data_IF_712899532005
#
_entry.id   IF_712899532005
#
_cell.length_a   1.000
_cell.length_b   1.000
_cell.length_c   1.000
_cell.angle_alpha   90.00
_cell.angle_beta   90.00
_cell.angle_gamma   90.00
#
_symmetry.space_group_name_H-M   'P 1'
#
loop_
_entity.id
_entity.type
_entity.pdbx_description
1 polymer ?
#
# COMPACT_ATOMS: atom_id res chain seq x y z
N UNK A 1 10.88 -18.57 1.62
CA UNK A 1 12.16 -18.16 1.70
C UNK A 1 12.11 -16.83 1.26
N UNK A 2 12.03 -16.37 -0.16
CA UNK A 2 11.72 -15.03 -0.94
C UNK A 2 11.19 -14.01 -0.23
N UNK A 3 9.87 -14.48 0.61
CA UNK A 3 9.30 -13.28 1.14
C UNK A 3 10.38 -13.07 2.10
N UNK A 4 10.78 -13.95 3.55
CA UNK A 4 11.72 -13.51 4.65
C UNK A 4 12.94 -12.69 3.70
N UNK A 5 13.42 -12.77 3.12
CA UNK A 5 14.71 -12.57 1.94
C UNK A 5 13.90 -10.82 2.11
N UNK A 6 13.18 -10.79 1.19
CA UNK A 6 12.34 -9.35 0.99
C UNK A 6 11.98 -8.52 2.16
N UNK A 7 11.85 -9.05 3.26
CA UNK A 7 11.69 -8.24 4.95
C UNK A 7 12.33 -8.27 5.44
N UNK A 8 13.53 -9.16 5.58
CA UNK A 8 14.75 -8.77 6.00
C UNK A 8 15.53 -7.35 5.91
N UNK A 9 15.13 -7.32 4.22
CA UNK A 9 16.07 -6.47 3.45
C UNK A 9 15.54 -5.59 3.45
N UNK A 10 14.34 -5.51 3.90
CA UNK A 10 13.35 -4.25 3.99
C UNK A 10 14.34 -3.39 5.31
N UNK A 11 13.70 -4.49 6.61
CA UNK A 11 13.88 -3.86 7.67
C UNK A 11 15.53 -3.67 7.55
N UNK A 12 16.52 -3.88 7.09
CA UNK A 12 18.09 -3.55 7.45
C UNK A 12 18.19 -2.59 6.68
N UNK A 13 17.36 -2.48 5.56
CA UNK A 13 17.60 -1.18 4.37
C UNK A 13 16.95 -0.02 5.57
N UNK A 14 15.55 0.24 6.31
CA UNK A 14 15.27 0.96 7.29
C UNK A 14 15.87 1.37 8.58
N UNK A 15 16.57 0.06 8.78
CA UNK A 15 17.47 0.45 10.17
C UNK A 15 19.04 1.50 9.22
N UNK A 16 19.66 1.06 7.98
CA UNK A 16 20.42 1.54 7.50
C UNK A 16 20.15 2.84 7.39
N UNK A 17 18.85 3.43 6.77
CA UNK A 17 18.60 4.67 6.59
C UNK A 17 18.63 5.44 7.96
N UNK A 18 17.71 4.90 8.91
CA UNK A 18 17.49 5.35 10.25
C UNK A 18 19.14 6.36 10.90
N UNK A 19 20.13 4.93 10.50
CA UNK A 19 21.49 5.44 11.49
C UNK A 19 22.58 6.45 10.50
N UNK A 20 22.43 6.53 9.25
CA UNK A 20 22.78 7.47 8.05
C UNK A 20 22.27 8.27 7.40
N UNK A 21 21.06 8.89 7.81
CA UNK A 21 19.82 9.70 7.01
C UNK A 21 20.37 9.54 5.61
N UNK A 22 21.11 8.40 4.57
CA UNK A 22 21.65 8.33 3.35
C UNK A 22 19.64 8.21 2.76
N UNK A 23 19.60 9.57 1.77
CA UNK A 23 18.38 9.09 0.37
C UNK A 23 18.61 7.97 0.05
N UNK A 24 19.69 7.40 -0.89
CA UNK A 24 19.36 6.55 -1.53
C UNK A 24 19.24 5.18 -1.13
N UNK A 25 19.82 4.89 0.30
CA UNK A 25 19.04 3.96 1.41
C UNK A 25 17.76 4.28 1.50
N UNK A 26 17.03 5.50 1.45
CA UNK A 26 15.59 5.79 2.05
C UNK A 26 14.86 5.11 0.48
N UNK A 27 15.36 5.15 -0.61
CA UNK A 27 14.60 5.02 -1.61
C UNK A 27 14.98 3.32 -2.35
N UNK A 28 16.15 3.28 -1.52
CA UNK A 28 16.19 1.83 -1.75
C UNK A 28 14.98 0.72 -0.89
N UNK A 29 15.10 0.94 0.05
CA UNK A 29 13.96 0.60 1.31
C UNK A 29 12.75 0.95 0.75
N UNK A 30 12.13 1.90 0.22
CA UNK A 30 10.94 2.07 -0.39
C UNK A 30 10.25 1.27 -1.55
N UNK A 31 11.72 0.43 -2.18
CA UNK A 31 11.68 -0.65 -2.88
C UNK A 31 11.48 -1.68 -2.92
N UNK A 32 12.07 -1.86 -1.77
CA UNK A 32 12.13 -3.02 -0.97
C UNK A 32 10.41 -3.60 -0.19
N UNK A 33 10.26 -2.32 0.28
CA UNK A 33 8.63 -2.40 0.70
C UNK A 33 7.96 -2.31 -0.54
N UNK A 34 7.79 -1.89 -1.66
CA UNK A 34 7.04 -2.52 -2.68
C UNK A 34 7.02 -3.68 -2.85
N UNK A 35 8.09 -4.79 -2.60
CA UNK A 35 8.29 -5.78 -2.88
C UNK A 35 7.41 -6.80 -2.22
N UNK A 36 7.80 -6.08 -0.86
CA UNK A 36 7.27 -6.67 0.48
C UNK A 36 5.64 -6.48 0.21
N UNK A 37 4.93 -5.36 -0.08
CA UNK A 37 3.73 -5.16 -0.47
C UNK A 37 3.01 -6.07 -1.27
N UNK A 38 4.05 -6.10 -2.70
CA UNK A 38 3.40 -7.15 -3.54
C UNK A 38 3.51 -8.68 -3.10
N UNK A 39 3.99 -8.94 -1.83
CA UNK A 39 3.47 -10.17 -1.54
C UNK A 39 3.01 -10.17 -0.69
N UNK A 40 2.20 -9.06 0.60
CA UNK A 40 1.07 -9.04 1.14
C UNK A 40 -0.38 -8.82 0.43
N UNK A 41 -0.29 -8.43 -0.86
CA UNK A 41 -1.49 -7.90 -1.81
C UNK A 41 -1.75 -9.83 -1.95
N UNK A 42 -0.71 -10.88 -2.57
CA UNK A 42 -1.00 -12.06 -3.32
C UNK A 42 -0.97 -12.70 -1.69
N UNK A 43 -1.11 -12.53 -0.34
CA UNK A 43 -1.25 -12.96 0.48
C UNK A 43 -2.75 -12.88 1.26
N UNK A 44 -3.32 -11.64 0.97
CA UNK A 44 -4.81 -11.22 1.21
C UNK A 44 -5.65 -12.65 0.18
N UNK A 45 -5.55 -12.61 -0.75
CA UNK A 45 -6.08 -13.89 -1.24
C UNK A 45 -5.76 -14.81 -1.52
N UNK A 46 -5.03 -15.11 0.09
CA UNK A 46 -5.20 -16.55 0.20
C UNK A 46 -5.55 -16.65 1.77
N UNK A 47 -6.71 -17.24 2.60
CA UNK A 47 -7.34 -16.93 3.85
C UNK A 47 -6.26 -18.00 4.92
N UNK A 48 -6.00 -19.20 4.14
CA UNK A 48 -4.52 -19.59 5.43
C UNK A 48 -3.72 -18.46 5.77
N UNK A 49 -2.85 -17.98 4.35
CA UNK A 49 -1.72 -16.55 5.27
C UNK A 49 -2.23 -15.34 5.34
N UNK A 50 -3.88 -15.06 5.41
CA UNK A 50 -4.61 -14.19 6.00
C UNK A 50 -4.39 -14.87 7.62
N UNK A 51 -4.96 -15.46 7.57
CA UNK A 51 -5.15 -16.22 8.84
C UNK A 51 -3.82 -16.28 10.03
N UNK A 52 -3.07 -16.52 9.35
CA UNK A 52 -2.12 -16.76 10.08
C UNK A 52 -0.65 -15.14 10.04
N UNK A 53 -1.70 -14.17 9.94
CA UNK A 53 -0.85 -13.25 10.47
C UNK A 53 0.26 -13.16 9.24
N UNK A 54 0.08 -13.58 8.29
CA UNK A 54 1.05 -13.20 7.38
C UNK A 54 1.28 -12.24 6.55
N UNK A 55 -0.33 -11.50 6.30
CA UNK A 55 -0.67 -10.68 5.67
C UNK A 55 -0.54 -8.90 6.33
N UNK A 56 -0.06 -9.17 7.87
CA UNK A 56 0.16 -8.29 8.44
C UNK A 56 1.77 -7.71 8.27
N UNK A 57 2.77 -8.68 8.42
CA UNK A 57 4.10 -8.95 8.64
C UNK A 57 4.65 -8.39 7.15
N UNK A 58 3.64 -7.80 5.88
CA UNK A 58 3.83 -7.08 4.86
C UNK A 58 2.80 -6.20 4.50
N UNK A 59 1.41 -6.00 4.35
CA UNK A 59 0.69 -5.06 4.08
C UNK A 59 0.87 -3.75 5.33
N UNK A 60 0.34 -4.39 6.33
CA UNK A 60 0.37 -3.38 7.61
C UNK A 60 1.68 -3.25 8.38
N UNK A 61 2.54 -3.74 8.06
CA UNK A 61 4.43 -3.16 8.03
C UNK A 61 4.70 -1.95 7.35
N UNK A 62 4.18 -2.04 6.08
CA UNK A 62 4.90 -1.01 5.26
C UNK A 62 3.53 0.03 5.08
N UNK A 63 2.72 -0.26 6.07
CA UNK A 63 1.41 1.51 6.06
C UNK A 63 0.07 1.12 5.37
N UNK A 64 -0.26 0.01 4.61
CA UNK A 64 -1.50 -0.20 4.42
C UNK A 64 -2.23 -0.76 5.19
N UNK A 65 -3.36 -1.53 4.76
CA UNK A 65 -4.60 -2.32 6.03
C UNK A 65 -4.53 -3.85 5.07
N UNK A 66 -4.39 -5.00 5.93
CA UNK A 66 -4.53 -6.17 5.17
C UNK A 66 -6.09 -6.16 5.13
N UNK A 67 -6.68 -5.67 6.38
CA UNK A 67 -8.41 -5.70 6.55
C UNK A 67 -8.68 -5.10 5.36
N UNK A 68 -8.53 -4.01 5.46
CA UNK A 68 -8.81 -3.34 4.49
C UNK A 68 -8.77 -3.32 2.83
N UNK A 69 -7.64 -4.18 2.22
CA UNK A 69 -6.94 -4.88 1.31
C UNK A 69 -8.36 -6.16 1.18
N UNK A 70 -8.18 -6.65 2.24
CA UNK A 70 -8.99 -8.17 1.86
C UNK A 70 -10.45 -7.70 1.61
N UNK A 71 -11.16 -6.31 2.32
CA UNK A 71 -12.52 -6.23 2.48
C UNK A 71 -12.85 -5.27 0.45
N UNK A 72 -11.86 -4.40 0.62
CA UNK A 72 -11.97 -3.94 -0.75
C UNK A 72 -11.13 -4.31 -1.79
N UNK A 73 -10.53 -5.42 -1.50
CA UNK A 73 -9.01 -5.83 -2.98
C UNK A 73 -10.62 -7.01 -3.51
N UNK A 74 -10.44 -7.81 -2.66
CA UNK A 74 -10.87 -9.41 -2.90
C UNK A 74 -12.26 -9.50 -2.79
N UNK A 75 -13.35 -8.77 -1.64
CA UNK A 75 -14.81 -8.86 -1.36
C UNK A 75 -15.20 -8.10 -2.43
N UNK A 76 -14.64 -6.82 -2.80
CA UNK A 76 -15.32 -5.85 -3.98
C UNK A 76 -14.65 -6.05 -5.29
N UNK A 77 -13.75 -4.95 -5.12
CA UNK A 77 -12.49 -5.48 -6.71
C UNK A 77 -12.87 -6.95 -7.19
N UNK A 78 -12.45 -7.28 -6.91
CA UNK A 78 -12.22 -8.80 -7.46
C UNK A 78 -13.53 -9.69 -8.27
N UNK A 79 -14.28 -9.56 -6.95
CA UNK A 79 -15.69 -9.90 -6.91
C UNK A 79 -16.59 -9.20 -7.92
N UNK A 80 -16.48 -7.65 -8.07
CA UNK A 80 -17.55 -7.16 -9.10
C UNK A 80 -16.72 -6.79 -10.40
N UNK A 81 -15.14 -6.30 -10.38
CA UNK A 81 -13.97 -6.39 -11.44
C UNK A 81 -15.14 -5.65 -13.06
N UNK A 82 -14.99 -4.49 -12.90
CA UNK A 82 -15.17 -3.72 -14.04
C UNK A 82 -17.02 -3.73 -14.18
N UNK A 83 -17.55 -3.84 -13.18
CA UNK A 83 -18.81 -2.89 -13.24
C UNK A 83 -19.11 -2.00 -12.16
N UNK A 84 -19.80 -1.27 -12.00
CA UNK A 84 -20.09 -0.09 -11.19
C UNK A 84 -19.81 -0.21 -9.42
N UNK A 85 -19.65 -1.62 -9.08
CA UNK A 85 -20.15 -2.01 -7.68
C UNK A 85 -18.06 -2.32 -7.30
N UNK A 86 -17.39 -2.30 -8.30
CA UNK A 86 -15.85 -1.94 -7.73
C UNK A 86 -15.63 -1.24 -7.48
N UNK A 87 -14.88 -0.62 -6.41
CA UNK A 87 -14.09 0.57 -6.15
C UNK A 87 -13.12 1.10 -6.72
N UNK A 88 -12.92 0.37 -7.56
CA UNK A 88 -11.71 0.83 -8.71
C UNK A 88 -12.76 0.82 -10.02
N UNK A 89 -14.03 1.03 -10.19
CA UNK A 89 -14.04 0.97 -11.78
C UNK A 89 -13.94 2.48 -12.15
N UNK A 90 -13.67 3.40 -11.37
CA UNK A 90 -13.35 4.73 -11.94
C UNK A 90 -11.57 5.01 -12.51
N UNK A 91 -11.05 4.11 -11.29
CA UNK A 91 -9.31 3.91 -11.20
C UNK A 91 -8.93 5.39 -9.95
N UNK A 92 -7.89 5.95 -10.72
CA UNK A 92 -7.35 6.98 -9.91
C UNK A 92 -7.56 8.27 -11.02
N UNK A 93 -8.99 8.48 -11.21
CA UNK A 93 -9.32 9.85 -11.86
C UNK A 93 -8.72 10.92 -11.38
N UNK A 94 -8.34 11.85 -12.01
CA UNK A 94 -8.20 12.14 -13.32
C UNK A 94 -6.69 11.61 -14.10
N UNK A 95 -5.98 10.67 -13.31
CA UNK A 95 -5.03 10.20 -14.04
C UNK A 95 -4.94 8.48 -14.32
N UNK A 96 -5.39 8.28 -13.76
CA UNK A 96 -5.79 6.90 -14.74
C UNK A 96 -7.00 6.63 -14.37
N UNK A 97 -8.04 6.89 -15.49
CA UNK A 97 -9.37 5.99 -16.33
C UNK A 97 -9.35 4.79 -16.64
N UNK A 98 -9.98 4.12 -15.76
CA UNK A 98 -10.48 2.67 -16.13
C UNK A 98 -11.40 2.82 -16.71
N UNK A 99 -12.38 3.32 -16.45
CA UNK A 99 -14.34 3.48 -17.01
C UNK A 99 -13.92 3.60 -18.77
N UNK A 100 -14.41 2.63 -19.02
CA UNK A 100 -14.62 2.68 -20.58
C UNK A 100 -15.16 3.39 -21.38
N UNK A 101 -16.65 3.40 -20.44
CA UNK A 101 -17.77 4.37 -21.44
C UNK A 101 -17.63 5.99 -21.15
N UNK A 102 -16.25 6.35 -20.58
CA UNK A 102 -16.26 7.88 -20.74
C UNK A 102 -15.17 8.08 -21.85
N UNK A 103 -15.09 9.01 -22.02
CA UNK A 103 -14.36 9.34 -23.20
C UNK A 103 -12.63 10.13 -22.26
N UNK A 104 -11.47 9.83 -22.73
CA UNK A 104 -10.25 10.29 -22.46
C UNK A 104 -9.85 11.41 -23.09
N UNK A 105 -9.28 12.52 -22.41
CA UNK A 105 -8.86 13.39 -23.19
C UNK A 105 -7.31 13.14 -23.58
N UNK A 106 -6.91 13.95 -24.22
CA UNK A 106 -4.99 13.79 -24.71
C UNK A 106 -4.39 13.25 -23.62
N UNK A 107 -4.02 14.21 -22.61
CA UNK A 107 -3.46 14.04 -21.53
C UNK A 107 -3.83 12.23 -20.45
N UNK A 108 -5.11 12.47 -20.44
CA UNK A 108 -5.57 11.36 -19.60
C UNK A 108 -5.22 9.80 -20.67
N UNK A 109 -4.84 10.24 -21.46
CA UNK A 109 -4.69 8.64 -22.75
C UNK A 109 -3.35 8.49 -23.39
N UNK A 110 -2.36 9.67 -22.93
CA UNK A 110 -0.73 9.50 -23.28
C UNK A 110 0.03 9.69 -22.67
N UNK A 111 -0.64 10.79 -21.59
CA UNK A 111 0.43 11.29 -20.65
C UNK A 111 0.54 10.19 -19.15
N UNK A 112 -0.75 10.61 -18.33
CA UNK A 112 -0.97 10.31 -17.10
C UNK A 112 -1.01 8.75 -16.57
N UNK A 113 -1.20 7.91 -17.85
CA UNK A 113 -1.03 6.58 -17.64
C UNK A 113 0.56 5.98 -17.22
N UNK A 114 1.22 6.85 -17.79
CA UNK A 114 2.78 6.87 -17.34
C UNK A 114 3.16 7.71 -16.46
N UNK A 115 2.76 8.36 -15.64
CA UNK A 115 2.90 9.14 -14.65
C UNK A 115 2.57 8.18 -13.23
N UNK A 116 0.82 7.63 -13.66
CA UNK A 116 0.30 6.94 -12.56
C UNK A 116 1.34 6.19 -11.54
N UNK A 117 2.39 5.23 -11.66
CA UNK A 117 3.10 4.91 -10.64
C UNK A 117 3.82 5.83 -9.55
N UNK A 118 4.68 7.02 -9.99
CA UNK A 118 4.60 7.97 -9.37
C UNK A 118 3.71 8.70 -8.77
N UNK A 119 2.23 8.85 -8.90
CA UNK A 119 1.06 9.25 -8.17
C UNK A 119 0.90 8.09 -6.97
N UNK A 120 0.95 7.08 -7.35
CA UNK A 120 0.60 5.45 -6.23
C UNK A 120 1.95 5.38 -5.33
N UNK A 121 2.84 6.07 -5.34
CA UNK A 121 4.11 6.57 -4.01
C UNK A 121 3.27 7.15 -3.05
N UNK A 122 2.16 7.53 -3.72
CA UNK A 122 1.35 8.21 -2.02
C UNK A 122 -0.08 7.80 -1.93
N UNK A 123 -0.47 6.81 -2.22
CA UNK A 123 -1.05 5.60 -2.05
C UNK A 123 -0.95 5.15 -0.74
N UNK A 124 -0.16 4.79 -0.41
CA UNK A 124 0.66 4.39 1.06
C UNK A 124 -0.23 5.15 1.89
N UNK A 125 0.26 6.28 2.14
CA UNK A 125 -0.54 7.65 2.97
C UNK A 125 -1.53 7.83 2.73
N UNK A 126 -1.95 7.79 1.51
CA UNK A 126 -3.50 7.73 1.23
C UNK A 126 -4.21 6.90 1.98
N UNK A 127 -3.98 5.43 1.40
CA UNK A 127 -4.42 4.44 2.35
C UNK A 127 -4.36 4.29 3.38
N UNK A 128 -3.24 5.02 4.19
CA UNK A 128 -2.92 4.99 5.60
C UNK A 128 -3.98 6.22 6.66
N UNK A 129 -4.39 6.94 5.64
CA UNK A 129 -5.59 7.95 6.05
C UNK A 129 -6.91 7.76 6.27
N UNK A 130 -7.26 6.79 4.91
CA UNK A 130 -8.21 6.46 4.32
C UNK A 130 -8.74 5.27 5.85
N UNK A 131 -7.82 4.01 6.06
CA UNK A 131 -8.08 2.92 7.19
C UNK A 131 -7.81 3.87 8.43
N UNK A 132 -7.01 4.61 8.72
CA UNK A 132 -7.23 5.00 10.15
C UNK A 132 -8.66 6.23 10.33
N UNK A 133 -9.11 6.97 9.16
CA UNK A 133 -10.82 7.25 9.38
C UNK A 133 -12.00 6.08 9.86
N UNK A 134 -11.28 4.92 8.89
CA UNK A 134 -12.67 4.18 9.35
C UNK A 134 -12.03 3.26 10.44
N UNK A 135 -11.36 3.58 11.00
CA UNK A 135 -10.71 3.05 12.47
C UNK A 135 -11.38 3.81 13.33
N UNK A 136 -11.56 4.92 13.29
CA UNK A 136 -11.85 6.59 14.54
C UNK A 136 -13.78 6.26 14.01
N UNK A 137 -13.99 6.11 13.09
CA UNK A 137 -15.16 5.82 12.97
C UNK A 137 -16.25 4.48 13.46
N UNK A 138 -15.34 3.35 13.83
CA UNK A 138 -15.91 1.95 14.18
C UNK A 138 -15.91 0.88 13.29
N UNK A 139 -15.37 1.27 11.83
CA UNK A 139 -15.52 0.40 10.71
C UNK A 139 -14.47 -0.32 10.58
N UNK A 140 -13.28 -0.13 10.71
CA UNK A 140 -12.32 -1.16 10.85
C UNK A 140 -11.50 -1.49 12.22
N UNK A 141 -11.05 -2.54 12.17
CA UNK A 141 -10.11 -3.38 13.23
C UNK A 141 -8.98 -2.90 13.30
N UNK A 142 -8.72 -1.98 14.90
CA UNK A 142 -7.30 -1.98 15.33
C UNK A 142 -6.29 -3.62 15.26
N UNK A 143 -5.58 -3.25 14.39
CA UNK A 143 -4.33 -4.18 14.15
C UNK A 143 -3.08 -3.41 14.91
N UNK A 144 -2.23 -4.35 15.93
CA UNK A 144 -0.89 -4.14 15.72
C UNK A 144 0.19 -3.30 14.54
N UNK A 145 -0.28 -3.64 13.64
CA UNK A 145 0.45 -3.32 12.17
C UNK A 145 0.02 -1.87 12.25
N UNK A 146 -1.24 -1.42 12.53
CA UNK A 146 -1.49 0.36 12.14
C UNK A 146 -0.46 1.14 12.86
N UNK A 147 0.56 0.03 13.56
CA UNK A 147 1.27 1.57 14.70
C UNK A 147 2.34 1.53 13.54
N UNK A 148 2.72 0.46 12.69
CA UNK A 148 4.10 0.68 12.05
C UNK A 148 4.58 2.08 11.16
N UNK A 149 3.61 2.15 10.30
CA UNK A 149 4.03 3.75 9.84
C UNK A 149 3.79 4.56 10.39
N UNK A 150 3.13 5.13 11.40
CA UNK A 150 3.52 6.36 12.61
C UNK A 150 4.84 5.60 13.39
N UNK A 151 5.35 4.95 13.72
CA UNK A 151 6.47 4.56 14.36
C UNK A 151 7.93 5.05 13.34
N UNK A 152 7.52 4.59 12.09
CA UNK A 152 8.43 4.69 11.31
C UNK A 152 8.73 6.25 11.21
N UNK A 153 7.64 6.78 10.84
CA UNK A 153 7.26 8.60 10.76
C UNK A 153 8.11 9.31 11.95
N UNK A 154 7.73 8.67 13.14
CA UNK A 154 8.37 9.67 14.43
C UNK A 154 9.96 8.83 14.29
N UNK A 155 10.09 7.90 13.96
CA UNK A 155 11.57 7.48 14.60
C UNK A 155 12.27 8.11 13.41
N UNK A 156 12.26 8.38 12.40
CA UNK A 156 13.00 9.10 11.47
C UNK A 156 12.87 10.27 11.68
N UNK A 157 11.81 11.12 11.55
CA UNK A 157 11.71 12.50 11.94
C UNK A 157 12.41 12.83 13.31
N UNK A 158 12.06 12.25 14.57
CA UNK A 158 12.91 12.18 15.11
C UNK A 158 14.53 12.39 15.54
N UNK A 159 14.94 11.66 14.61
CA UNK A 159 16.39 11.80 14.17
C UNK A 159 17.26 12.32 13.03
N UNK A 160 16.21 12.86 12.74
CA UNK A 160 16.78 13.71 10.82
C UNK A 160 15.90 14.91 10.44
N UNK A 161 14.80 14.80 11.59
CA UNK A 161 13.88 16.41 11.33
C UNK A 161 14.06 17.12 12.35
#
# INVERSE_FOLDING_TARGET
VLFWMAFVTWALLMGATWLSGNFLLALASGWAGAVLGAFGHNWVHQPKYKQWGWALLSLDTVGFSSEAWYREHNLQHHMYTNTPWDNHFKGTDPFLMTDPTVARGFLQRYVTPYFNPLILCFGVYANFIAHTIELLKGREELSVGKLFLPMHVAAMTMRWG
#
